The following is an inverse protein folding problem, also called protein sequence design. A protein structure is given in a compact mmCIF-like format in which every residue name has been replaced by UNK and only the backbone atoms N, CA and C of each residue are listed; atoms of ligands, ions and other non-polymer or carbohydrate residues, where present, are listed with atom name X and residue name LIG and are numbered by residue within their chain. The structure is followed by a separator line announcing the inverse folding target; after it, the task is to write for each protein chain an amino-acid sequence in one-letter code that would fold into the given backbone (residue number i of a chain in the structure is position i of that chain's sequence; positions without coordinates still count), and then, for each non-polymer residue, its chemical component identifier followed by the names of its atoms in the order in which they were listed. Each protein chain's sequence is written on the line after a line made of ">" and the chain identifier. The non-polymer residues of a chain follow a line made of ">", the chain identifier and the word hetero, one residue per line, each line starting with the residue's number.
data_IF_719311820439
#
_entry.id   IF_719311820439
#
_cell.length_a   1.000
_cell.length_b   1.000
_cell.length_c   1.000
_cell.angle_alpha   90.00
_cell.angle_beta   90.00
_cell.angle_gamma   90.00
#
_symmetry.space_group_name_H-M   'P 1'
#
loop_
_entity.id
_entity.type
_entity.pdbx_description
1 polymer ?
#
# COMPACT_ATOMS: atom_id res chain seq x y z
N UNK A 1 -38.88 -0.96 34.59
CA UNK A 1 -37.85 -0.71 33.99
C UNK A 1 -37.54 0.14 32.95
N UNK A 2 -37.16 1.17 32.87
CA UNK A 2 -37.11 2.04 31.69
C UNK A 2 -35.40 2.06 31.07
N UNK A 3 -35.51 1.43 30.32
CA UNK A 3 -33.94 1.69 29.45
C UNK A 3 -34.37 2.55 28.40
N UNK A 4 -33.24 3.38 28.22
CA UNK A 4 -32.86 4.65 27.63
C UNK A 4 -32.99 6.11 27.52
N UNK A 5 -33.23 6.76 28.40
CA UNK A 5 -32.58 8.22 28.13
C UNK A 5 -31.75 8.78 26.83
N UNK A 6 -32.11 9.13 25.82
CA UNK A 6 -31.44 9.39 24.23
C UNK A 6 -30.46 10.72 25.22
N UNK A 7 -29.51 10.50 25.30
CA UNK A 7 -28.53 11.62 25.23
C UNK A 7 -27.72 12.34 24.30
N UNK A 8 -28.70 13.20 23.57
CA UNK A 8 -27.65 14.12 22.86
C UNK A 8 -26.80 14.83 22.85
N UNK A 9 -25.51 14.17 22.67
CA UNK A 9 -24.37 14.48 22.30
C UNK A 9 -24.65 16.26 21.82
N UNK A 10 -23.89 17.30 22.75
CA UNK A 10 -24.50 18.41 21.77
C UNK A 10 -22.84 18.84 21.89
N UNK A 11 -22.64 18.50 20.26
CA UNK A 11 -21.03 18.83 19.95
C UNK A 11 -20.92 20.49 19.50
N UNK A 12 -20.40 21.19 20.52
CA UNK A 12 -19.61 22.52 20.42
C UNK A 12 -19.73 23.01 19.01
N UNK A 13 -19.92 24.14 18.36
CA UNK A 13 -19.63 24.38 17.31
C UNK A 13 -18.45 24.60 16.74
N UNK A 14 -17.81 25.55 18.20
CA UNK A 14 -16.44 25.63 17.59
C UNK A 14 -15.24 24.32 17.65
N UNK A 15 -15.62 23.11 18.04
CA UNK A 15 -15.37 22.11 17.65
C UNK A 15 -15.32 21.32 16.35
N UNK A 16 -16.31 22.25 15.40
CA UNK A 16 -16.29 21.78 13.68
C UNK A 16 -14.86 21.95 13.15
N UNK A 17 -14.67 23.26 13.54
CA UNK A 17 -13.11 23.52 12.71
C UNK A 17 -12.14 23.13 13.26
N UNK A 18 -12.21 22.67 14.08
CA UNK A 18 -10.81 21.43 14.69
C UNK A 18 -11.37 19.99 13.62
N UNK A 19 -12.11 19.57 13.66
CA UNK A 19 -12.51 18.49 13.01
C UNK A 19 -12.27 18.57 11.55
N UNK A 20 -12.25 19.77 10.88
CA UNK A 20 -12.44 20.14 9.39
C UNK A 20 -10.38 20.31 9.31
N UNK A 21 -10.20 21.01 10.37
CA UNK A 21 -8.41 20.89 10.44
C UNK A 21 -7.95 19.80 9.97
N UNK A 22 -8.25 18.92 11.57
CA UNK A 22 -7.60 16.99 11.29
C UNK A 22 -8.23 16.65 10.22
N UNK A 23 -9.30 16.44 9.40
CA UNK A 23 -9.80 16.15 7.99
C UNK A 23 -8.71 16.55 7.34
N UNK A 24 -8.55 17.97 7.21
CA UNK A 24 -7.44 18.21 5.61
C UNK A 24 -6.22 17.90 6.11
N UNK A 25 -5.69 17.60 7.13
CA UNK A 25 -4.37 16.90 7.57
C UNK A 25 -4.35 15.56 6.90
N UNK A 26 -5.25 14.78 7.80
CA UNK A 26 -5.46 13.21 6.94
C UNK A 26 -5.32 13.15 6.05
N UNK A 27 -6.11 14.08 5.53
CA UNK A 27 -6.27 13.79 3.59
C UNK A 27 -4.72 14.13 2.98
N UNK A 28 -4.54 15.26 3.56
CA UNK A 28 -2.83 15.63 3.05
C UNK A 28 -1.71 14.48 2.88
N UNK A 29 -1.51 14.03 4.27
CA UNK A 29 -0.98 12.65 4.63
C UNK A 29 -1.11 11.68 3.99
N UNK A 30 -2.80 11.50 3.60
CA UNK A 30 -3.18 10.21 2.45
C UNK A 30 -2.56 10.52 1.40
N UNK A 31 -2.84 11.71 0.69
CA UNK A 31 -2.84 11.99 -0.60
C UNK A 31 -0.74 11.91 -0.91
N UNK A 32 -0.28 12.38 0.20
CA UNK A 32 1.37 11.99 -0.01
C UNK A 32 2.04 10.97 -0.10
N UNK A 33 1.62 9.75 0.78
CA UNK A 33 1.93 8.83 1.27
C UNK A 33 1.43 8.05 -0.24
N UNK A 34 0.54 7.78 -0.86
CA UNK A 34 0.16 7.40 -1.88
C UNK A 34 1.12 7.97 -2.87
N UNK A 35 1.31 9.05 -3.07
CA UNK A 35 2.07 10.01 -4.27
C UNK A 35 3.75 9.16 -3.83
N UNK A 36 3.79 8.99 -2.44
CA UNK A 36 5.43 8.16 -2.56
C UNK A 36 4.89 6.43 -3.06
N UNK A 37 4.38 5.71 -2.72
CA UNK A 37 4.29 4.56 -2.93
C UNK A 37 3.78 4.67 -4.83
N UNK A 38 3.60 5.86 -4.67
CA UNK A 38 3.17 5.65 -6.50
C UNK A 38 4.85 6.05 -7.14
N UNK A 39 5.87 6.36 -6.60
CA UNK A 39 7.01 6.39 -7.56
C UNK A 39 7.86 5.26 -6.74
N UNK A 40 7.63 4.46 -5.27
CA UNK A 40 8.63 3.48 -4.88
C UNK A 40 8.05 2.14 -5.93
N UNK A 41 7.00 2.54 -6.89
CA UNK A 41 6.30 1.46 -7.32
C UNK A 41 7.09 1.04 -8.97
N UNK A 42 8.16 1.11 -9.17
CA UNK A 42 8.66 0.28 -9.99
C UNK A 42 8.69 -1.05 -10.17
N UNK A 43 7.24 -1.72 -10.31
CA UNK A 43 7.39 -3.27 -10.30
C UNK A 43 7.70 -3.55 -11.67
N UNK A 44 8.59 -4.47 -11.78
CA UNK A 44 9.66 -5.41 -13.26
C UNK A 44 8.56 -6.14 -13.99
N UNK A 45 8.68 -5.04 -15.25
CA UNK A 45 7.82 -5.32 -16.12
C UNK A 45 8.36 -6.98 -17.07
N UNK A 46 9.06 -7.06 -16.76
CA UNK A 46 9.71 -8.23 -17.55
C UNK A 46 10.46 -9.40 -16.81
N UNK A 47 10.54 -10.41 -17.74
CA UNK A 47 11.33 -11.56 -16.95
C UNK A 47 11.76 -11.45 -16.46
N UNK A 48 13.53 -10.91 -17.21
CA UNK A 48 14.91 -10.20 -16.95
C UNK A 48 14.66 -9.28 -15.69
N UNK A 49 13.96 -8.10 -15.67
CA UNK A 49 13.80 -7.40 -14.62
C UNK A 49 13.65 -8.18 -13.31
N UNK A 50 12.69 -9.04 -13.57
CA UNK A 50 12.09 -10.09 -12.16
C UNK A 50 13.30 -11.11 -12.03
N UNK A 51 14.31 -11.81 -12.29
CA UNK A 51 15.23 -12.08 -12.62
C UNK A 51 16.62 -11.44 -11.70
N UNK A 52 17.03 -9.54 -12.22
CA UNK A 52 17.44 -8.71 -11.83
C UNK A 52 17.20 -8.73 -10.05
N UNK A 53 15.77 -8.15 -10.04
CA UNK A 53 15.35 -8.21 -8.65
C UNK A 53 15.70 -9.14 -7.30
N UNK A 54 15.36 -10.71 -8.21
CA UNK A 54 15.61 -12.01 -7.25
C UNK A 54 17.11 -11.55 -6.74
N UNK A 55 18.01 -11.72 -7.40
CA UNK A 55 19.32 -11.42 -7.41
C UNK A 55 19.78 -10.39 -6.34
N UNK A 56 18.52 -8.93 -6.25
CA UNK A 56 19.13 -8.13 -5.09
C UNK A 56 18.57 -8.31 -4.16
N UNK A 57 17.50 -9.02 -3.86
CA UNK A 57 16.67 -9.46 -2.49
C UNK A 57 17.24 -10.55 -2.02
N UNK A 58 18.11 -11.81 -2.62
CA UNK A 58 18.46 -13.03 -2.12
C UNK A 58 19.23 -12.82 -0.87
N UNK A 59 20.03 -11.85 -0.93
CA UNK A 59 20.67 -11.95 0.67
C UNK A 59 20.09 -11.66 2.18
N UNK A 60 18.41 -10.83 1.68
CA UNK A 60 17.45 -10.77 2.49
C UNK A 60 16.29 -11.93 2.62
N UNK A 61 15.76 -12.42 1.50
CA UNK A 61 14.86 -13.06 1.44
C UNK A 61 14.95 -14.15 0.32
N UNK A 62 15.76 -15.26 0.88
CA UNK A 62 16.11 -16.46 -0.07
C UNK A 62 15.37 -17.28 -0.78
N UNK A 63 14.34 -17.57 0.14
CA UNK A 63 13.18 -18.09 -0.38
C UNK A 63 12.55 -17.70 -1.17
N UNK A 64 11.84 -16.47 -1.47
CA UNK A 64 11.21 -15.59 -1.99
C UNK A 64 12.15 -14.96 -3.48
N UNK A 65 13.05 -15.08 -3.52
CA UNK A 65 14.05 -14.74 -4.44
C UNK A 65 13.97 -16.15 -5.24
N UNK A 66 14.02 -17.34 -4.86
CA UNK A 66 13.62 -18.52 -5.39
C UNK A 66 12.14 -18.77 -6.35
N UNK A 67 11.75 -18.50 -5.76
CA UNK A 67 10.10 -18.35 -6.61
C UNK A 67 9.82 -17.73 -7.30
N UNK A 68 10.40 -16.45 -7.21
CA UNK A 68 10.17 -15.27 -8.48
C UNK A 68 11.52 -16.07 -9.41
N UNK A 69 12.62 -16.70 -9.32
CA UNK A 69 13.42 -16.71 -10.79
C UNK A 69 12.10 -18.10 -11.44
N UNK A 70 11.61 -18.87 -10.20
CA UNK A 70 10.88 -20.14 -11.21
C UNK A 70 9.97 -19.74 -11.70
N UNK A 71 8.96 -18.71 -11.50
CA UNK A 71 8.12 -17.94 -12.05
C UNK A 71 8.55 -17.69 -13.15
N UNK A 72 9.48 -16.22 -13.45
CA UNK A 72 10.42 -15.49 -14.61
C UNK A 72 10.67 -17.08 -15.14
N UNK A 73 11.30 -17.37 -15.12
CA UNK A 73 11.71 -18.75 -16.23
C UNK A 73 10.55 -19.17 -16.80
N UNK A 74 9.78 -19.99 -15.99
CA UNK A 74 8.05 -20.52 -16.28
C UNK A 74 7.47 -19.04 -17.79
N UNK A 75 7.70 -18.11 -17.15
CA UNK A 75 6.62 -17.08 -17.87
C UNK A 75 7.50 -16.99 -19.48
N UNK A 76 8.83 -17.09 -19.08
CA UNK A 76 10.07 -16.57 -20.51
C UNK A 76 9.01 -18.27 -21.58
N UNK A 77 9.15 -19.61 -21.01
CA UNK A 77 9.20 -20.57 -21.35
C UNK A 77 7.42 -20.67 -22.17
N UNK A 78 6.80 -20.08 -21.65
CA UNK A 78 5.20 -19.82 -21.94
C UNK A 78 5.05 -18.49 -23.33
N UNK A 79 5.88 -17.99 -23.26
CA UNK A 79 6.01 -17.17 -24.23
C UNK A 79 6.19 -17.45 -25.50
N UNK A 80 7.24 -18.29 -25.40
CA UNK A 80 7.86 -19.11 -26.97
C UNK A 80 7.22 -20.23 -27.48
N UNK A 81 5.93 -20.49 -26.97
CA UNK A 81 5.19 -21.41 -27.47
C UNK A 81 3.73 -20.85 -28.16
#
# INVERSE_FOLDING_TARGET
>A
MTFGRPTRLTIPRGSLWFANIAAYAIDGLRRLDRWQLSLARQEPKTAEEVLAWATRIERTEPSFAADLRAAALRSTGDQDR
#
